data_IF_145255482445
#
_entry.id   IF_145255482445
#
_cell.length_a   1.000
_cell.length_b   1.000
_cell.length_c   1.000
_cell.angle_alpha   90.00
_cell.angle_beta   90.00
_cell.angle_gamma   90.00
#
_symmetry.space_group_name_H-M   'P 1'
#
loop_
_entity.id
_entity.type
_entity.pdbx_description
1 polymer ?
#
# COMPACT_ATOMS: atom_id res chain seq x y z
N UNK A 1 -9.59 5.93 -39.95
CA UNK A 1 -9.38 7.12 -38.66
C UNK A 1 -10.82 6.60 -37.31
N UNK A 2 -11.99 6.53 -37.75
CA UNK A 2 -12.88 6.27 -36.71
C UNK A 2 -12.92 4.98 -36.25
N UNK A 3 -12.96 3.87 -36.65
CA UNK A 3 -12.65 2.48 -36.31
C UNK A 3 -11.70 2.12 -35.65
N UNK A 4 -10.46 3.11 -35.52
CA UNK A 4 -9.17 3.12 -34.94
C UNK A 4 -9.48 3.63 -33.56
N UNK A 5 -10.47 4.30 -33.17
CA UNK A 5 -10.62 5.22 -32.08
C UNK A 5 -12.00 3.85 -31.48
N UNK A 6 -13.11 3.66 -31.75
CA UNK A 6 -13.79 2.72 -30.83
C UNK A 6 -13.03 2.17 -30.25
N UNK A 7 -12.27 1.09 -31.45
CA UNK A 7 -11.42 0.17 -31.06
C UNK A 7 -10.21 0.62 -29.02
N UNK A 8 -10.08 1.58 -29.56
CA UNK A 8 -9.01 2.22 -28.59
C UNK A 8 -10.29 2.46 -27.05
N UNK A 9 -11.02 2.92 -27.65
CA UNK A 9 -12.18 3.55 -26.42
C UNK A 9 -12.99 1.84 -25.32
N UNK A 10 -13.09 0.95 -26.45
CA UNK A 10 -13.36 -0.15 -25.34
C UNK A 10 -12.25 -0.48 -24.57
N UNK A 11 -10.97 -0.65 -25.26
CA UNK A 11 -9.89 -1.35 -24.73
C UNK A 11 -9.44 -0.36 -23.06
N UNK A 12 -9.57 0.57 -23.11
CA UNK A 12 -9.67 1.74 -22.20
C UNK A 12 -10.58 1.86 -21.56
N UNK A 13 -12.09 1.22 -21.45
CA UNK A 13 -13.62 0.97 -20.54
C UNK A 13 -12.96 -0.59 -20.07
N UNK A 14 -12.38 -1.53 -20.56
CA UNK A 14 -11.51 -2.46 -20.32
C UNK A 14 -10.81 -2.61 -19.38
N UNK A 15 -10.27 -1.60 -19.43
CA UNK A 15 -8.74 -1.73 -18.44
C UNK A 15 -9.06 -0.61 -16.96
N UNK A 16 -10.15 0.37 -17.26
CA UNK A 16 -10.40 0.45 -16.63
C UNK A 16 -11.70 0.07 -15.43
N UNK A 17 -12.08 -0.99 -16.06
CA UNK A 17 -12.86 -1.73 -15.21
C UNK A 17 -12.19 -2.84 -14.53
N UNK A 18 -11.39 -3.57 -15.19
CA UNK A 18 -10.40 -4.30 -14.39
C UNK A 18 -9.78 -3.43 -12.99
N UNK A 19 -9.28 -2.35 -13.47
CA UNK A 19 -8.74 -1.56 -12.24
C UNK A 19 -9.47 -1.18 -11.22
N UNK A 20 -11.00 -0.97 -11.74
CA UNK A 20 -11.77 -0.97 -10.52
C UNK A 20 -12.00 -1.91 -9.50
N UNK A 21 -12.32 -3.45 -10.24
CA UNK A 21 -12.37 -4.50 -9.44
C UNK A 21 -11.06 -4.75 -8.99
N UNK A 22 -9.83 -4.46 -9.17
CA UNK A 22 -8.58 -4.54 -8.59
C UNK A 22 -8.66 -3.69 -6.92
N UNK A 23 -9.18 -2.47 -7.63
CA UNK A 23 -9.31 -1.20 -6.35
C UNK A 23 -10.05 -2.24 -5.33
N UNK A 24 -11.14 -2.49 -5.66
CA UNK A 24 -12.37 -3.11 -4.62
C UNK A 24 -11.80 -4.30 -3.98
N UNK A 25 -11.26 -5.37 -4.32
CA UNK A 25 -10.54 -6.79 -4.22
C UNK A 25 -9.34 -5.85 -2.69
N UNK A 26 -8.07 -4.86 -3.23
CA UNK A 26 -7.49 -4.50 -2.80
C UNK A 26 -7.74 -3.73 -1.21
N UNK A 27 -8.78 -3.07 -1.09
CA UNK A 27 -9.99 -3.04 0.09
C UNK A 27 -9.94 -3.86 1.63
N UNK A 28 -9.84 -5.31 0.86
CA UNK A 28 -10.01 -6.32 1.41
C UNK A 28 -8.99 -7.37 1.58
N UNK A 29 -7.72 -6.94 1.01
CA UNK A 29 -6.58 -7.93 0.97
C UNK A 29 -5.68 -8.21 2.37
N UNK A 30 -5.71 -7.31 3.28
CA UNK A 30 -5.25 -7.14 4.91
C UNK A 30 -6.25 -7.78 5.70
N UNK A 31 -7.36 -7.46 4.97
CA UNK A 31 -8.78 -7.41 6.83
C UNK A 31 -8.34 -8.94 6.93
N UNK A 32 -8.53 -10.22 6.38
CA UNK A 32 -8.01 -11.12 6.87
C UNK A 32 -6.71 -11.67 7.83
N UNK A 33 -5.89 -11.03 7.51
CA UNK A 33 -4.61 -10.75 8.28
C UNK A 33 -4.52 -10.19 9.86
N UNK A 34 -5.59 -9.40 9.61
CA UNK A 34 -5.90 -8.20 10.83
C UNK A 34 -7.00 -8.73 11.66
N UNK A 35 -7.93 -9.86 10.75
CA UNK A 35 -8.64 -10.76 11.63
C UNK A 35 -8.02 -11.66 12.52
N UNK A 36 -7.33 -11.82 12.13
CA UNK A 36 -6.79 -13.65 12.42
C UNK A 36 -5.72 -13.15 14.00
N UNK A 37 -5.24 -12.00 13.89
CA UNK A 37 -4.15 -11.41 15.56
C UNK A 37 -5.09 -10.85 16.15
N UNK A 38 -6.25 -10.28 15.73
CA UNK A 38 -7.42 -9.65 16.88
C UNK A 38 -8.13 -11.17 17.63
N UNK A 39 -8.40 -12.52 16.45
CA UNK A 39 -8.72 -13.71 17.35
C UNK A 39 -7.77 -14.30 18.00
N UNK A 40 -6.45 -14.47 17.67
CA UNK A 40 -5.53 -15.35 18.46
C UNK A 40 -4.66 -14.41 19.46
N UNK A 41 -4.84 -13.12 19.58
CA UNK A 41 -4.21 -12.27 20.23
C UNK A 41 -2.82 -12.48 20.15
N UNK A 42 -1.88 -12.59 19.42
CA UNK A 42 -0.45 -13.21 19.43
C UNK A 42 0.04 -12.46 17.80
N UNK A 43 0.93 -12.31 17.85
CA UNK A 43 1.43 -12.53 16.60
C UNK A 43 2.36 -13.62 16.01
N UNK A 44 2.57 -14.98 16.66
CA UNK A 44 3.62 -15.80 16.58
C UNK A 44 3.28 -16.58 14.92
N UNK A 45 4.47 -16.34 14.39
CA UNK A 45 4.86 -16.66 12.94
C UNK A 45 4.86 -15.86 12.10
N UNK A 46 4.18 -14.26 11.89
CA UNK A 46 4.02 -12.83 10.96
C UNK A 46 5.96 -12.77 11.34
N UNK A 47 6.14 -12.53 10.26
CA UNK A 47 7.53 -11.87 9.73
C UNK A 47 7.92 -10.72 9.74
N UNK A 48 7.68 -9.55 11.14
CA UNK A 48 8.29 -8.44 10.34
C UNK A 48 8.64 -7.27 9.66
N UNK A 49 10.02 -8.26 9.41
CA UNK A 49 10.76 -7.92 8.11
C UNK A 49 10.33 -7.70 7.28
N UNK A 50 9.41 -8.99 7.02
CA UNK A 50 8.57 -9.08 6.10
C UNK A 50 7.62 -7.85 5.90
N UNK A 51 6.64 -7.49 6.71
CA UNK A 51 5.37 -6.09 6.74
C UNK A 51 6.43 -4.80 6.23
N UNK A 52 7.53 -4.97 6.71
CA UNK A 52 8.37 -3.68 6.86
C UNK A 52 8.81 -3.54 5.06
N UNK A 53 9.02 -4.25 4.76
CA UNK A 53 9.82 -4.78 3.00
C UNK A 53 8.45 -4.50 2.32
N UNK A 54 6.99 -5.23 2.55
CA UNK A 54 5.78 -4.60 2.28
C UNK A 54 5.37 -3.41 2.36
N UNK A 55 5.28 -2.81 3.08
CA UNK A 55 5.62 -1.44 3.65
C UNK A 55 6.50 -0.73 2.36
N UNK A 56 7.90 -0.92 2.73
CA UNK A 56 8.16 0.02 1.47
C UNK A 56 7.95 0.08 0.29
N UNK A 57 8.05 -1.79 -0.31
CA UNK A 57 7.54 -1.60 -1.74
C UNK A 57 6.20 -0.63 -2.26
N UNK A 58 4.98 -0.90 -1.62
CA UNK A 58 4.09 -0.45 -1.43
C UNK A 58 4.28 1.19 -1.45
N UNK A 59 5.09 1.95 -0.61
CA UNK A 59 5.28 3.41 -0.02
C UNK A 59 5.69 3.96 -1.78
N UNK A 60 7.05 3.37 -2.03
CA UNK A 60 7.82 3.00 -3.25
C UNK A 60 7.06 3.41 -4.67
N UNK A 61 6.26 1.95 -4.83
CA UNK A 61 5.39 2.21 -5.77
C UNK A 61 4.46 3.03 -5.81
N UNK A 62 3.62 3.17 -5.19
CA UNK A 62 2.60 4.68 -4.70
C UNK A 62 3.26 6.19 -4.99
N UNK A 63 4.84 5.88 -4.29
CA UNK A 63 5.38 7.42 -4.73
C UNK A 63 5.77 7.79 -6.47
N UNK A 64 6.44 6.15 -6.88
CA UNK A 64 6.88 6.49 -8.03
C UNK A 64 5.42 6.93 -9.15
N UNK A 65 4.33 6.76 -9.14
CA UNK A 65 3.69 6.78 -9.78
C UNK A 65 2.49 8.00 -9.69
N UNK A 66 2.82 8.47 -8.27
CA UNK A 66 2.17 10.01 -8.14
C UNK A 66 2.91 11.02 -8.72
N UNK A 67 4.34 11.21 -8.54
CA UNK A 67 5.28 11.46 -9.00
C UNK A 67 5.48 11.35 -10.70
N UNK A 68 5.05 10.76 -11.26
CA UNK A 68 5.19 10.34 -12.54
C UNK A 68 3.71 11.03 -13.74
N UNK A 69 2.76 11.16 -12.32
CA UNK A 69 1.54 11.49 -13.10
C UNK A 69 1.05 10.95 -13.41
N UNK A 70 0.81 9.90 -13.33
CA UNK A 70 0.03 8.35 -13.96
C UNK A 70 -1.80 8.75 -13.57
N UNK A 71 -2.45 8.41 -13.96
CA UNK A 71 -4.20 8.12 -13.20
C UNK A 71 -4.42 7.70 -12.03
N UNK A 72 -5.21 8.67 -11.50
CA UNK A 72 -5.49 7.95 -10.33
C UNK A 72 -5.84 6.68 -9.89
N UNK A 73 -6.48 5.72 -10.85
CA UNK A 73 -6.69 4.83 -11.51
C UNK A 73 -5.84 3.82 -11.40
N UNK A 74 -4.63 4.05 -11.66
CA UNK A 74 -3.77 3.15 -12.17
C UNK A 74 -3.11 2.59 -10.81
N UNK A 75 -3.08 3.23 -10.12
CA UNK A 75 -2.21 3.00 -8.82
C UNK A 75 -2.61 3.49 -7.50
N UNK A 76 -4.09 3.90 -7.83
CA UNK A 76 -5.14 3.97 -6.11
C UNK A 76 -5.70 2.39 -5.51
N UNK A 77 -4.89 1.16 -5.84
CA UNK A 77 -4.71 0.04 -4.85
C UNK A 77 -3.47 0.23 -3.84
N UNK A 78 -2.29 0.98 -3.98
CA UNK A 78 -1.29 1.23 -3.48
C UNK A 78 -1.68 2.08 -1.75
N UNK A 79 -2.53 3.22 -2.00
CA UNK A 79 -2.60 4.02 -0.63
C UNK A 79 -3.53 3.31 0.23
N UNK A 80 -4.70 2.50 -0.68
CA UNK A 80 -5.84 1.61 0.11
C UNK A 80 -4.58 0.36 1.25
N UNK A 81 -4.07 -0.08 0.31
CA UNK A 81 -3.28 -1.00 0.89
C UNK A 81 -2.40 -0.59 1.69
N UNK A 82 -1.51 0.35 1.78
CA UNK A 82 -0.13 1.44 2.56
C UNK A 82 -1.18 1.86 3.81
N UNK A 83 -2.80 1.91 3.94
CA UNK A 83 -3.76 1.89 5.06
C UNK A 83 -3.66 1.12 6.00
N UNK A 84 -4.13 -0.05 5.11
CA UNK A 84 -4.21 -1.32 5.92
C UNK A 84 -2.91 -2.42 6.80
N UNK A 85 -1.96 -2.10 5.87
CA UNK A 85 -0.54 -2.50 6.14
C UNK A 85 0.06 -1.74 7.35
N UNK A 86 -0.12 -0.35 7.64
CA UNK A 86 0.23 0.20 8.57
C UNK A 86 -0.61 -0.18 9.81
N UNK A 87 -1.91 -0.69 9.71
CA UNK A 87 -2.65 -1.17 10.76
C UNK A 87 -2.45 -2.59 11.10
N UNK A 88 -2.38 -3.49 10.15
CA UNK A 88 -1.53 -5.14 10.55
C UNK A 88 -0.30 -4.32 11.33
N UNK A 89 0.66 -3.72 11.21
CA UNK A 89 2.03 -3.26 11.62
C UNK A 89 2.05 -3.14 12.68
N UNK A 90 1.00 -1.83 13.01
CA UNK A 90 0.74 -1.49 14.62
C UNK A 90 0.04 -2.61 15.72
N UNK A 91 -0.92 -3.56 15.20
CA UNK A 91 -1.30 -4.42 15.47
C UNK A 91 -0.28 -5.69 16.05
N UNK A 92 1.13 -5.84 14.91
CA UNK A 92 1.51 -6.79 15.22
C UNK A 92 2.80 -6.57 16.15
N UNK A 93 3.24 -5.42 16.29
CA UNK A 93 3.62 -4.68 17.41
C UNK A 93 3.15 -4.59 18.98
N UNK A 94 2.04 -4.58 18.99
CA UNK A 94 1.52 -4.53 19.98
C UNK A 94 1.49 -5.60 20.41
N UNK A 95 1.26 -6.64 20.16
CA UNK A 95 1.39 -8.23 19.99
C UNK A 95 2.17 -8.58 20.61
N UNK A 96 3.28 -8.58 19.80
CA UNK A 96 5.02 -8.47 20.08
C UNK A 96 5.60 -7.80 21.26
N UNK A 97 4.89 -7.23 21.91
CA UNK A 97 5.42 -6.14 23.00
C UNK A 97 6.41 -5.46 22.47
N UNK A 98 6.46 -5.12 21.11
CA UNK A 98 7.82 -4.17 20.92
C UNK A 98 7.55 -2.90 20.98
N UNK A 99 6.31 -2.50 21.57
CA UNK A 99 5.85 -0.97 21.72
C UNK A 99 7.19 -0.45 22.86
N UNK A 100 8.13 0.39 22.37
CA UNK A 100 9.00 1.33 22.88
C UNK A 100 9.31 2.32 22.28
N UNK A 101 10.00 3.40 22.24
CA UNK A 101 10.51 4.55 22.04
C UNK A 101 11.07 4.21 21.02
N UNK A 102 11.96 3.42 20.70
CA UNK A 102 12.50 3.09 19.76
C UNK A 102 11.64 2.78 17.97
N UNK A 103 10.64 1.93 18.80
CA UNK A 103 9.56 1.65 17.47
C UNK A 103 8.90 3.03 17.13
N UNK A 104 8.62 4.14 17.94
CA UNK A 104 8.11 5.26 17.17
C UNK A 104 9.07 6.10 16.63
N UNK A 105 10.25 5.95 17.12
CA UNK A 105 11.43 6.51 16.25
C UNK A 105 11.59 6.02 15.10
N UNK A 106 11.61 4.85 14.59
CA UNK A 106 11.35 4.08 13.53
C UNK A 106 10.02 4.71 12.23
N UNK A 107 8.69 4.51 13.22
CA UNK A 107 7.89 5.02 12.84
C UNK A 107 7.96 6.54 12.24
N UNK A 108 8.72 7.37 13.11
CA UNK A 108 8.79 8.86 12.51
C UNK A 108 10.02 8.69 11.14
N UNK A 109 11.09 8.29 11.37
CA UNK A 109 11.95 8.03 10.51
C UNK A 109 11.29 7.06 9.07
N UNK A 110 10.09 6.43 8.78
CA UNK A 110 9.38 6.22 8.02
C UNK A 110 8.49 6.77 7.15
N UNK A 111 8.13 7.67 7.92
CA UNK A 111 6.95 8.61 7.68
C UNK A 111 7.96 10.00 6.94
N UNK A 112 8.74 10.24 7.88
CA UNK A 112 10.25 11.27 6.94
C UNK A 112 10.26 10.77 5.66
N UNK A 113 10.64 9.53 5.57
CA UNK A 113 11.45 9.22 4.50
C UNK A 113 10.23 9.19 3.00
N UNK A 114 8.64 8.38 3.47
CA UNK A 114 7.61 8.53 2.37
C UNK A 114 7.61 9.87 2.08
N UNK A 115 7.35 11.15 3.10
CA UNK A 115 7.06 12.41 2.61
C UNK A 115 7.87 12.90 1.97
N UNK A 116 9.22 12.38 2.04
CA UNK A 116 10.80 12.90 1.17
C UNK A 116 10.35 12.11 -0.67
N UNK A 117 9.73 11.16 -0.72
CA UNK A 117 9.65 10.46 -1.94
C UNK A 117 8.56 10.99 -2.96
N UNK A 118 7.46 11.15 -1.64
CA UNK A 118 6.16 12.40 -2.24
C UNK A 118 6.76 13.73 -2.86
N UNK A 119 7.31 14.38 -2.00
CA UNK A 119 7.80 15.70 -2.25
C UNK A 119 8.84 15.39 -3.53
N UNK A 120 9.74 14.60 -3.66
CA UNK A 120 10.68 14.21 -4.36
C UNK A 120 12.05 15.13 -4.71
N UNK A 121 12.18 15.16 -3.16
CA UNK A 121 13.87 15.44 -2.33
C UNK A 121 14.88 14.54 -3.19
N UNK A 122 14.04 13.46 -3.43
CA UNK A 122 14.80 12.51 -3.89
C UNK A 122 14.27 12.65 -5.72
N UNK A 123 15.86 13.06 -6.49
CA UNK A 123 15.78 12.51 -7.78
C UNK A 123 15.33 11.49 -8.45
N UNK A 124 14.64 11.46 -9.67
CA UNK A 124 13.52 10.74 -10.31
C UNK A 124 14.99 9.45 -10.58
#
# INVERSE_FOLDING_TARGET
MVLSRENFDIIQAFADLLSVITIATCFLLKVPQILTLLKVKHARGINIIGLLMELSSYTIMFSYNFRSGYALLTYMEYPIILIQELVLIVIVVIYNGYMNVYTFMLAQTYFITAACFLTGVIPR
#
